data_IF_501569865994
#
_entry.id   IF_501569865994
#
_cell.length_a   1.000
_cell.length_b   1.000
_cell.length_c   1.000
_cell.angle_alpha   90.00
_cell.angle_beta   90.00
_cell.angle_gamma   90.00
#
_symmetry.space_group_name_H-M   'P 1'
#
loop_
_entity.id
_entity.type
_entity.pdbx_description
1 polymer ?
#
# COMPACT_ATOMS: atom_id res chain seq x y z
N UNK A 1 -10.63 -30.24 -40.45
CA UNK A 1 -10.90 -29.31 -38.51
C UNK A 1 -9.42 -28.97 -38.41
N UNK A 2 -9.47 -27.46 -38.10
CA UNK A 2 -8.77 -26.57 -37.50
C UNK A 2 -8.63 -26.42 -36.43
N UNK A 3 -7.97 -26.16 -35.18
CA UNK A 3 -8.36 -26.51 -33.99
C UNK A 3 -8.42 -25.23 -33.72
N UNK A 4 -9.55 -25.18 -32.64
CA UNK A 4 -10.30 -23.95 -31.63
C UNK A 4 -9.04 -22.54 -31.53
N UNK A 5 -9.56 -21.46 -31.80
CA UNK A 5 -8.48 -20.00 -31.34
C UNK A 5 -8.59 -20.20 -29.94
N UNK A 6 -7.08 -19.91 -29.38
CA UNK A 6 -6.94 -20.20 -28.31
C UNK A 6 -7.63 -19.09 -26.97
N UNK A 7 -8.30 -19.64 -26.32
CA UNK A 7 -9.17 -19.17 -25.21
C UNK A 7 -8.86 -18.37 -24.10
N UNK A 8 -7.64 -18.24 -23.96
CA UNK A 8 -6.56 -17.38 -22.94
C UNK A 8 -6.74 -15.92 -22.96
N UNK A 9 -7.75 -15.52 -22.56
CA UNK A 9 -7.83 -13.43 -22.29
C UNK A 9 -7.02 -14.03 -20.40
N UNK A 10 -6.35 -14.42 -20.09
CA UNK A 10 -5.73 -13.79 -18.98
C UNK A 10 -4.04 -13.94 -18.53
N UNK A 11 -3.64 -14.54 -19.31
CA UNK A 11 -2.02 -15.10 -19.10
C UNK A 11 -0.95 -13.77 -19.28
N UNK A 12 -1.44 -12.56 -19.83
CA UNK A 12 -0.96 -11.39 -19.88
C UNK A 12 -0.61 -11.18 -18.36
N UNK A 13 -1.91 -10.66 -17.98
CA UNK A 13 -1.86 -10.31 -16.41
C UNK A 13 -1.35 -11.41 -15.53
N UNK A 14 -1.07 -12.31 -15.66
CA UNK A 14 -0.62 -13.28 -14.42
C UNK A 14 0.75 -12.76 -14.97
N UNK A 15 1.36 -12.75 -16.54
CA UNK A 15 3.18 -12.32 -16.41
C UNK A 15 3.35 -11.37 -16.04
N UNK A 16 2.36 -9.95 -15.92
CA UNK A 16 2.79 -8.80 -15.26
C UNK A 16 2.72 -9.19 -13.81
N UNK A 17 2.21 -9.54 -13.04
CA UNK A 17 2.23 -9.79 -11.87
C UNK A 17 3.22 -10.61 -11.02
N UNK A 18 3.49 -11.67 -12.22
CA UNK A 18 5.10 -11.61 -11.80
C UNK A 18 6.29 -11.27 -11.86
N UNK A 19 6.52 -10.52 -12.71
CA UNK A 19 7.82 -9.36 -12.69
C UNK A 19 7.58 -8.40 -11.37
N UNK A 20 6.43 -8.01 -11.20
CA UNK A 20 6.32 -7.09 -10.14
C UNK A 20 6.00 -7.72 -9.04
N UNK A 21 6.15 -9.15 -8.17
CA UNK A 21 6.46 -9.07 -7.80
C UNK A 21 7.93 -9.90 -7.40
N UNK A 22 8.39 -10.59 -8.22
CA UNK A 22 9.75 -10.58 -8.87
C UNK A 22 10.84 -9.43 -8.10
N UNK A 23 9.90 -8.55 -8.71
CA UNK A 23 10.73 -7.01 -8.44
C UNK A 23 10.51 -7.04 -7.04
N UNK A 24 9.89 -6.71 -6.52
CA UNK A 24 9.70 -6.71 -5.30
C UNK A 24 10.59 -7.42 -4.11
N UNK A 25 9.96 -8.84 -4.37
CA UNK A 25 11.02 -10.06 -3.57
C UNK A 25 12.64 -9.34 -3.28
N UNK A 26 12.95 -9.19 -4.96
CA UNK A 26 14.90 -8.96 -5.04
C UNK A 26 14.63 -7.20 -3.90
N UNK A 27 14.04 -6.85 -4.28
CA UNK A 27 14.03 -5.22 -3.46
C UNK A 27 14.47 -6.35 -1.56
N UNK A 28 13.23 -6.95 -1.62
CA UNK A 28 13.28 -7.27 -0.26
C UNK A 28 14.21 -7.97 0.33
N UNK A 29 15.48 -9.16 -0.37
CA UNK A 29 15.95 -9.30 -0.66
C UNK A 29 17.47 -9.35 -0.40
N UNK A 30 17.33 -7.87 -1.22
CA UNK A 30 18.58 -6.85 -0.97
C UNK A 30 19.29 -6.93 -2.59
N UNK A 31 18.79 -8.09 -3.39
CA UNK A 31 19.54 -8.45 -4.58
C UNK A 31 18.98 -7.10 -5.66
N UNK A 32 18.31 -6.35 -5.28
CA UNK A 32 17.84 -4.99 -6.36
C UNK A 32 17.61 -4.06 -5.13
N UNK A 33 18.71 -3.18 -5.18
CA UNK A 33 18.76 -1.55 -4.17
C UNK A 33 18.00 -0.68 -5.05
N UNK A 34 17.29 0.30 -4.42
CA UNK A 34 17.36 1.78 -4.80
C UNK A 34 18.57 2.59 -5.40
N UNK A 35 18.11 3.24 -6.50
CA UNK A 35 19.57 4.13 -6.87
C UNK A 35 20.25 3.13 -8.11
N UNK A 36 19.76 1.94 -8.38
CA UNK A 36 20.84 1.15 -9.11
C UNK A 36 20.13 0.87 -10.52
N UNK A 37 21.07 0.71 -11.06
CA UNK A 37 20.59 0.12 -12.91
C UNK A 37 20.30 -0.93 -13.04
N UNK A 38 18.98 -1.42 -13.71
CA UNK A 38 18.91 -2.79 -14.17
C UNK A 38 18.60 -2.80 -15.34
N UNK A 39 19.33 -4.10 -15.96
CA UNK A 39 18.59 -4.48 -17.28
C UNK A 39 17.47 -5.13 -17.62
N UNK A 40 16.74 -4.67 -18.61
CA UNK A 40 15.54 -5.10 -18.93
C UNK A 40 15.79 -6.67 -19.86
N UNK A 41 16.94 -6.93 -20.10
CA UNK A 41 17.18 -8.04 -20.62
C UNK A 41 17.25 -9.11 -19.59
N UNK A 42 18.57 -8.77 -18.55
CA UNK A 42 18.91 -9.70 -17.67
C UNK A 42 17.42 -9.86 -17.04
N UNK A 43 16.78 -8.93 -16.65
CA UNK A 43 15.66 -9.30 -15.76
C UNK A 43 14.38 -10.40 -16.65
N UNK A 44 14.54 -10.57 -18.02
CA UNK A 44 13.67 -11.27 -18.82
C UNK A 44 14.30 -12.67 -18.73
N UNK A 45 15.86 -12.75 -19.00
CA UNK A 45 16.48 -14.26 -18.97
C UNK A 45 16.13 -14.51 -17.97
N UNK A 46 16.31 -13.81 -16.70
CA UNK A 46 16.10 -14.69 -15.09
C UNK A 46 14.53 -15.16 -14.73
N UNK A 47 13.59 -14.54 -15.25
CA UNK A 47 12.11 -14.58 -14.97
C UNK A 47 11.82 -15.95 -16.16
N UNK A 48 12.37 -16.04 -17.51
CA UNK A 48 12.30 -16.90 -18.17
C UNK A 48 11.19 -16.28 -18.92
N UNK A 49 10.82 -15.28 -19.16
CA UNK A 49 9.79 -14.16 -19.70
C UNK A 49 10.72 -13.47 -21.24
N UNK A 50 9.32 -13.64 -22.24
CA UNK A 50 10.06 -12.63 -23.15
C UNK A 50 9.81 -11.31 -22.57
N UNK A 51 10.89 -10.22 -23.70
CA UNK A 51 11.07 -8.77 -22.98
C UNK A 51 9.51 -7.89 -23.27
N UNK A 52 8.54 -8.26 -23.79
CA UNK A 52 7.57 -7.61 -24.28
C UNK A 52 6.76 -7.94 -22.97
N UNK A 53 6.43 -8.89 -22.39
CA UNK A 53 5.61 -8.31 -21.05
C UNK A 53 6.54 -8.12 -19.80
N UNK A 54 7.28 -8.12 -19.94
CA UNK A 54 8.93 -7.41 -18.62
C UNK A 54 8.59 -6.12 -19.29
N UNK A 55 8.91 -5.81 -19.92
CA UNK A 55 8.73 -3.57 -20.36
C UNK A 55 7.64 -3.70 -19.66
N UNK A 56 5.99 -3.98 -20.73
CA UNK A 56 4.95 -3.82 -20.03
C UNK A 56 4.42 -3.74 -18.47
N UNK A 57 5.51 -4.69 -17.79
CA UNK A 57 5.28 -4.68 -16.14
C UNK A 57 5.85 -3.72 -15.69
N UNK A 58 7.56 -3.60 -16.08
CA UNK A 58 8.21 -2.07 -16.13
C UNK A 58 7.47 -0.53 -16.17
N UNK A 59 6.74 -0.62 -17.49
CA UNK A 59 6.26 0.59 -17.49
C UNK A 59 5.13 0.92 -16.50
N UNK A 60 4.11 -0.06 -16.28
CA UNK A 60 3.31 0.09 -15.29
C UNK A 60 4.64 0.59 -13.57
N UNK A 61 5.19 -0.21 -13.34
CA UNK A 61 6.33 0.20 -11.85
C UNK A 61 6.15 1.78 -12.18
N UNK A 62 6.57 2.05 -13.54
CA UNK A 62 7.01 3.83 -13.70
C UNK A 62 5.70 4.29 -13.59
N UNK A 63 4.88 4.04 -14.22
CA UNK A 63 3.53 5.08 -14.10
C UNK A 63 3.04 4.86 -12.39
N UNK A 64 3.59 4.33 -11.45
CA UNK A 64 3.12 4.31 -10.06
C UNK A 64 4.71 5.10 -9.65
N UNK A 65 5.62 5.29 -10.02
CA UNK A 65 6.71 6.14 -9.59
C UNK A 65 7.70 5.13 -8.94
N UNK A 66 7.29 3.65 -9.12
CA UNK A 66 8.88 2.62 -8.59
C UNK A 66 9.54 2.47 -9.38
N UNK A 67 9.61 2.68 -10.53
CA UNK A 67 10.53 2.86 -11.19
C UNK A 67 11.12 4.24 -12.48
N UNK A 68 12.18 4.51 -12.64
CA UNK A 68 12.21 5.30 -14.02
C UNK A 68 13.19 4.55 -14.95
N UNK A 69 12.79 4.57 -16.56
CA UNK A 69 13.88 4.43 -17.41
C UNK A 69 14.64 5.38 -17.96
N UNK A 70 15.67 4.87 -18.20
CA UNK A 70 16.29 5.51 -18.89
C UNK A 70 17.04 5.04 -20.72
N UNK A 71 17.36 5.72 -21.77
CA UNK A 71 17.57 5.10 -23.15
C UNK A 71 18.90 4.75 -22.46
N UNK A 72 19.33 3.13 -23.18
CA UNK A 72 20.41 2.59 -23.31
C UNK A 72 20.68 1.98 -21.70
N UNK A 73 20.30 2.57 -20.50
CA UNK A 73 20.56 1.85 -19.56
C UNK A 73 20.02 0.41 -18.35
N UNK A 74 18.13 0.73 -18.93
CA UNK A 74 17.51 -0.33 -18.33
C UNK A 74 16.37 0.86 -17.74
N UNK A 75 16.28 0.70 -16.64
CA UNK A 75 15.30 0.72 -15.55
C UNK A 75 15.88 0.99 -13.79
N UNK A 76 15.74 1.63 -13.14
CA UNK A 76 16.43 2.25 -12.14
C UNK A 76 15.14 2.30 -10.57
N UNK A 77 15.39 1.66 -9.79
CA UNK A 77 14.61 1.82 -8.95
C UNK A 77 14.58 3.40 -7.80
N UNK A 78 13.29 4.04 -8.21
CA UNK A 78 13.57 5.05 -7.26
C UNK A 78 13.50 5.31 -5.87
N UNK A 79 14.31 5.96 -5.20
CA UNK A 79 14.07 5.88 -4.00
C UNK A 79 13.03 6.66 -3.44
N UNK A 80 12.53 5.48 -2.13
CA UNK A 80 11.23 6.30 -1.40
C UNK A 80 11.95 7.06 -0.23
N UNK A 81 11.73 8.53 0.00
CA UNK A 81 12.28 9.35 0.96
C UNK A 81 11.62 9.35 1.92
N UNK A 82 11.66 9.56 3.26
CA UNK A 82 10.56 9.91 4.33
C UNK A 82 9.90 10.86 3.91
N UNK A 83 10.07 11.96 3.24
CA UNK A 83 9.10 12.86 2.79
C UNK A 83 8.29 12.56 1.48
N UNK A 84 8.94 11.71 0.39
CA UNK A 84 7.75 10.92 -0.27
C UNK A 84 6.90 9.65 0.59
N UNK A 85 6.91 9.38 1.98
CA UNK A 85 6.00 9.00 2.56
C UNK A 85 5.24 9.70 3.08
N UNK A 86 5.55 10.80 3.95
CA UNK A 86 5.15 11.56 4.30
C UNK A 86 3.91 12.55 3.33
N UNK A 87 4.18 12.75 2.13
CA UNK A 87 3.16 12.80 1.39
C UNK A 87 2.47 12.32 0.45
N UNK A 88 2.53 10.98 0.66
CA UNK A 88 1.84 9.99 0.03
C UNK A 88 0.78 9.90 0.75
N UNK A 89 1.12 9.92 2.44
CA UNK A 89 -0.15 10.25 3.91
C UNK A 89 -0.90 11.55 3.43
N UNK A 90 -0.56 12.01 3.63
CA UNK A 90 -0.83 13.36 3.51
C UNK A 90 -1.92 13.19 2.24
N UNK A 91 -1.53 12.68 1.40
CA UNK A 91 -2.94 12.73 -0.13
C UNK A 91 -3.53 11.76 0.24
N UNK A 92 -3.33 10.40 0.68
CA UNK A 92 -4.23 9.33 1.16
C UNK A 92 -5.30 10.37 2.33
N UNK A 93 -4.84 11.10 3.34
CA UNK A 93 -5.50 11.33 4.62
C UNK A 93 -6.79 12.34 3.76
N UNK A 94 -6.45 13.54 2.95
CA UNK A 94 -6.92 14.14 2.10
C UNK A 94 -8.05 13.30 1.51
N UNK A 95 -8.16 11.95 1.09
CA UNK A 95 -9.20 11.55 0.14
C UNK A 95 -9.87 10.54 0.91
N UNK A 96 -9.42 9.17 1.79
CA UNK A 96 -9.67 8.30 2.79
C UNK A 96 -10.38 9.01 3.60
N UNK A 97 -10.37 10.00 4.66
CA UNK A 97 -10.41 10.70 5.70
C UNK A 97 -12.12 10.84 5.41
N UNK A 98 -12.51 11.94 4.13
CA UNK A 98 -13.59 12.05 3.99
C UNK A 98 -14.24 10.81 3.52
N UNK A 99 -13.86 10.26 2.63
CA UNK A 99 -14.67 9.09 2.15
C UNK A 99 -14.81 8.06 2.92
N UNK A 100 -14.50 7.63 4.41
CA UNK A 100 -14.73 6.88 5.28
C UNK A 100 -15.86 7.46 5.90
N UNK A 101 -15.66 8.91 6.26
CA UNK A 101 -17.50 9.55 6.44
C UNK A 101 -18.41 9.37 5.88
N UNK A 102 -17.96 9.62 4.42
CA UNK A 102 -19.45 9.72 3.51
C UNK A 102 -20.02 8.10 3.14
N UNK A 103 -18.86 7.01 2.94
CA UNK A 103 -19.14 5.48 3.38
C UNK A 103 -20.16 5.02 4.12
N UNK A 104 -19.68 5.86 5.18
CA UNK A 104 -20.83 5.32 6.85
C UNK A 104 -22.25 5.65 6.10
N UNK A 105 -22.56 6.97 5.15
CA UNK A 105 -23.54 7.64 5.07
C UNK A 105 -24.39 7.00 3.84
N UNK A 106 -23.56 6.46 3.09
CA UNK A 106 -23.80 5.98 1.74
C UNK A 106 -23.57 4.75 1.13
N UNK A 107 -22.88 4.11 1.88
CA UNK A 107 -22.86 2.44 1.34
C UNK A 107 -23.56 1.95 1.20
N UNK A 108 -24.30 1.00 0.49
CA UNK A 108 -25.32 -0.28 -0.07
C UNK A 108 -24.88 -1.19 0.56
N UNK A 109 -26.09 -2.48 1.44
CA UNK A 109 -25.83 -3.61 2.38
C UNK A 109 -24.99 -4.48 1.42
N UNK A 110 -24.69 -4.83 0.21
CA UNK A 110 -23.89 -5.30 -0.29
C UNK A 110 -22.51 -4.73 -0.03
N UNK A 111 -22.10 -3.70 -0.29
CA UNK A 111 -21.19 -3.11 0.71
C UNK A 111 -20.77 -3.77 1.74
N UNK A 112 -21.64 -3.19 2.56
CA UNK A 112 -21.58 -3.42 3.63
C UNK A 112 -21.09 -4.89 4.55
N UNK A 113 -21.65 -5.87 3.56
CA UNK A 113 -21.51 -7.34 3.20
C UNK A 113 -19.87 -7.33 3.25
N UNK A 114 -19.62 -7.03 2.17
CA UNK A 114 -18.72 -6.73 1.32
C UNK A 114 -17.48 -6.52 2.86
N UNK A 115 -17.48 -5.16 3.49
CA UNK A 115 -16.34 -4.72 4.38
C UNK A 115 -16.26 -5.65 5.41
N UNK A 116 -17.50 -6.08 5.83
CA UNK A 116 -17.49 -7.60 6.94
C UNK A 116 -16.92 -8.23 6.38
N UNK A 117 -17.12 -9.01 5.60
CA UNK A 117 -16.48 -10.34 4.85
C UNK A 117 -14.59 -9.71 4.74
N UNK A 118 -13.88 -8.73 4.24
CA UNK A 118 -12.84 -8.39 4.44
C UNK A 118 -12.25 -8.21 5.18
N UNK A 119 -12.86 -8.05 6.42
CA UNK A 119 -12.50 -8.14 7.96
C UNK A 119 -12.43 -9.42 8.46
N UNK A 120 -12.93 -10.48 8.19
CA UNK A 120 -12.60 -11.58 8.62
C UNK A 120 -11.59 -12.60 7.60
N UNK A 121 -11.39 -12.02 6.45
CA UNK A 121 -10.42 -12.45 5.54
C UNK A 121 -8.98 -12.06 5.74
N UNK A 122 -9.16 -10.44 6.51
CA UNK A 122 -7.66 -10.20 7.06
C UNK A 122 -7.42 -10.48 8.22
N UNK A 123 -8.14 -11.01 9.42
CA UNK A 123 -8.33 -11.30 10.78
C UNK A 123 -7.71 -13.57 10.63
N UNK A 124 -8.81 -13.89 9.37
CA UNK A 124 -7.88 -14.98 9.24
C UNK A 124 -6.54 -15.00 8.48
N UNK A 125 -6.09 -14.24 7.52
CA UNK A 125 -4.46 -13.92 6.76
C UNK A 125 -3.41 -13.80 8.33
N UNK A 126 -3.62 -12.56 9.43
CA UNK A 126 -3.52 -12.38 9.91
C UNK A 126 -2.49 -13.83 11.37
N UNK A 127 -3.77 -14.51 11.58
CA UNK A 127 -3.41 -15.59 11.80
C UNK A 127 -2.83 -16.41 11.53
N UNK A 128 -2.58 -16.86 10.30
CA UNK A 128 -2.03 -17.46 9.50
C UNK A 128 -0.73 -17.01 9.28
N UNK A 129 -0.34 -15.56 9.51
CA UNK A 129 0.86 -15.24 9.30
C UNK A 129 1.12 -14.95 7.54
N UNK A 130 -0.03 -14.93 6.82
CA UNK A 130 0.00 -14.59 5.23
C UNK A 130 0.35 -13.33 5.23
N UNK A 131 0.91 -12.42 4.96
CA UNK A 131 1.63 -11.02 4.93
C UNK A 131 0.81 -10.89 3.21
N UNK A 132 0.95 -11.60 2.42
CA UNK A 132 0.57 -11.47 0.85
C UNK A 132 -1.08 -10.76 1.04
N UNK A 133 -1.41 -12.30 1.18
CA UNK A 133 -3.12 -12.17 1.63
C UNK A 133 -3.94 -11.30 2.48
N UNK A 134 -2.90 -10.60 3.11
CA UNK A 134 -3.49 -9.91 4.40
C UNK A 134 -3.38 -8.36 3.41
N UNK A 135 -2.42 -8.27 3.13
CA UNK A 135 -1.88 -6.59 2.34
C UNK A 135 -3.05 -6.62 1.11
N UNK A 136 -3.13 -7.34 0.58
CA UNK A 136 -4.57 -7.41 -0.44
C UNK A 136 -5.62 -7.57 -0.12
N UNK A 137 -5.97 -7.99 0.87
CA UNK A 137 -7.66 -7.63 1.68
C UNK A 137 -7.44 -6.43 2.35
N UNK A 138 -6.52 -5.61 2.97
CA UNK A 138 -6.11 -4.16 3.49
C UNK A 138 -6.10 -3.77 2.47
N UNK A 139 -5.82 -3.80 1.40
CA UNK A 139 -6.14 -2.85 -0.23
C UNK A 139 -7.52 -2.94 -0.31
N UNK A 140 -8.20 -4.15 -0.66
CA UNK A 140 -9.24 -4.02 -0.90
C UNK A 140 -10.39 -3.31 0.12
N UNK A 141 -10.09 -3.53 1.54
CA UNK A 141 -10.71 -2.98 2.50
C UNK A 141 -10.65 -1.12 1.80
N UNK A 142 -9.98 -0.55 2.07
CA UNK A 142 -9.51 0.93 1.54
C UNK A 142 -10.45 1.02 0.32
N UNK A 143 -10.09 0.12 -0.63
CA UNK A 143 -10.78 0.29 -2.41
C UNK A 143 -12.38 0.54 -2.54
N UNK A 144 -12.94 -0.74 -1.44
CA UNK A 144 -14.56 -0.40 -1.31
C UNK A 144 -14.86 0.66 -0.22
N UNK A 145 -14.30 1.52 0.61
CA UNK A 145 -14.98 2.61 1.40
C UNK A 145 -14.69 3.79 0.64
N UNK A 146 -13.60 3.59 -0.51
CA UNK A 146 -13.81 4.84 -1.43
C UNK A 146 -14.98 4.55 -2.30
N UNK A 147 -15.17 3.58 -2.87
CA UNK A 147 -16.20 2.99 -4.08
C UNK A 147 -17.51 3.50 -3.12
N UNK A 148 -17.42 2.89 -1.73
CA UNK A 148 -19.08 3.26 -1.23
C UNK A 148 -19.40 5.19 -1.19
N UNK A 149 -18.14 5.84 -0.87
CA UNK A 149 -17.80 7.24 -1.17
C UNK A 149 -18.26 7.48 -2.12
N UNK A 150 -18.52 6.67 -3.56
CA UNK A 150 -18.88 7.04 -4.54
C UNK A 150 -17.48 7.91 -5.53
N UNK A 151 -16.26 7.86 -4.62
CA UNK A 151 -15.03 8.11 -5.23
C UNK A 151 -14.11 8.07 -5.84
N UNK A 152 -14.69 7.11 -6.96
CA UNK A 152 -13.63 6.33 -8.26
C UNK A 152 -12.14 6.78 -8.36
N UNK A 153 -11.88 7.83 -8.90
CA UNK A 153 -10.79 8.40 -9.00
C UNK A 153 -9.85 8.44 -8.08
N UNK A 154 -10.77 8.95 -6.91
CA UNK A 154 -9.61 8.87 -5.43
C UNK A 154 -9.09 7.40 -5.33
N UNK A 155 -10.02 6.83 -5.50
CA UNK A 155 -9.64 4.98 -5.67
C UNK A 155 -8.37 4.88 -6.35
N UNK A 156 -8.32 4.96 -7.67
CA UNK A 156 -7.70 4.49 -8.44
C UNK A 156 -6.37 5.55 -8.12
N UNK A 157 -6.35 6.60 -7.16
CA UNK A 157 -5.41 7.16 -7.33
C UNK A 157 -4.75 6.54 -5.70
N UNK A 158 -4.86 6.57 -4.78
CA UNK A 158 -4.96 5.99 -3.50
C UNK A 158 -4.62 4.33 -3.40
N UNK A 159 -4.86 3.32 -4.59
CA UNK A 159 -4.14 2.46 -5.15
C UNK A 159 -3.11 2.42 -5.34
N UNK A 160 -2.54 3.77 -6.59
CA UNK A 160 -1.38 3.98 -6.89
C UNK A 160 -0.44 3.89 -5.78
N UNK A 161 -0.92 5.03 -4.86
CA UNK A 161 -0.09 5.26 -3.93
C UNK A 161 0.70 4.35 -2.82
N UNK A 162 -0.98 3.42 -2.81
CA UNK A 162 -0.70 2.00 -1.52
C UNK A 162 0.71 0.96 -2.35
N UNK A 163 0.36 0.80 -3.93
CA UNK A 163 1.44 0.12 -4.18
C UNK A 163 2.87 0.71 -4.38
N UNK A 164 2.84 1.97 -4.49
CA UNK A 164 4.48 2.08 -4.21
C UNK A 164 4.67 2.36 -3.01
N UNK A 165 4.25 2.36 -1.92
CA UNK A 165 4.61 2.25 -0.63
C UNK A 165 5.03 0.75 -0.82
N UNK A 166 4.15 -0.27 -0.83
CA UNK A 166 5.23 -1.35 -0.78
C UNK A 166 5.93 -1.92 -1.71
N UNK A 167 5.84 -1.63 -2.56
CA UNK A 167 7.42 -2.21 -3.57
C UNK A 167 8.58 -1.86 -3.03
N UNK A 168 8.22 -0.80 -2.08
CA UNK A 168 9.57 -0.10 -1.76
C UNK A 168 9.91 -0.52 -0.12
N UNK A 169 9.54 -1.62 -0.21
CA UNK A 169 9.82 -2.29 1.14
C UNK A 169 9.35 -1.38 2.88
N UNK A 170 8.42 -0.71 2.52
CA UNK A 170 7.70 0.33 3.58
C UNK A 170 6.48 -1.24 3.84
N UNK A 171 7.13 -2.37 4.43
CA UNK A 171 6.09 -3.34 4.99
C UNK A 171 6.14 -2.85 6.64
N UNK A 172 4.90 -2.24 7.76
CA UNK A 172 4.74 -2.18 8.76
C UNK A 172 4.97 -3.66 9.64
N UNK A 173 4.87 -4.65 9.19
CA UNK A 173 4.89 -5.89 9.90
C UNK A 173 6.23 -6.73 10.07
N UNK A 174 7.23 -5.90 9.74
CA UNK A 174 8.98 -6.82 9.49
C UNK A 174 9.64 -5.62 10.96
N UNK A 175 8.73 -6.16 12.54
CA UNK A 175 9.58 -5.88 13.24
C UNK A 175 8.69 -4.87 14.18
N UNK A 176 8.21 -3.77 13.53
CA UNK A 176 7.41 -2.82 14.44
C UNK A 176 6.20 -3.22 14.81
N UNK A 177 5.53 -4.02 14.39
CA UNK A 177 3.67 -4.18 14.57
C UNK A 177 3.51 -6.07 13.88
N UNK A 178 2.62 -6.49 14.50
CA UNK A 178 2.37 -7.62 13.89
C UNK A 178 1.45 -7.66 13.27
N UNK A 179 0.70 -8.94 12.12
CA UNK A 179 -0.61 -8.48 10.96
C UNK A 179 -1.79 -8.72 12.16
N UNK A 180 -1.90 -8.83 13.36
CA UNK A 180 -3.12 -9.00 14.37
C UNK A 180 -2.99 -7.47 14.32
N UNK A 181 -1.45 -7.08 15.14
CA UNK A 181 -1.93 -5.23 15.45
C UNK A 181 -2.60 -4.51 14.08
N UNK A 182 -2.07 -4.94 13.23
CA UNK A 182 -2.36 -4.18 12.09
C UNK A 182 -3.84 -4.32 11.62
N UNK A 183 -4.09 -5.61 11.38
CA UNK A 183 -5.85 -5.89 11.80
C UNK A 183 -6.70 -4.95 12.60
N UNK A 184 -6.26 -5.12 13.65
CA UNK A 184 -7.00 -4.34 15.25
C UNK A 184 -7.08 -3.07 15.20
N UNK A 185 -6.46 -2.31 14.31
CA UNK A 185 -6.44 -0.86 13.72
C UNK A 185 -7.03 -0.33 12.65
N UNK A 186 -7.97 -1.86 11.77
CA UNK A 186 -9.29 -1.58 11.10
C UNK A 186 -10.23 -1.72 11.52
N UNK A 187 -10.35 -2.11 13.06
CA UNK A 187 -11.70 -2.46 13.68
C UNK A 187 -12.56 -0.90 13.81
N UNK A 188 -11.66 0.33 14.45
CA UNK A 188 -12.68 1.23 14.48
C UNK A 188 -13.04 1.77 13.16
N UNK A 189 -12.40 1.61 12.16
CA UNK A 189 -13.00 2.24 10.91
C UNK A 189 -14.16 1.82 10.53
N UNK A 190 -13.83 0.30 10.68
CA UNK A 190 -14.81 -0.57 9.93
C UNK A 190 -16.24 -0.69 10.89
N UNK A 191 -15.92 -0.59 12.18
CA UNK A 191 -17.09 -0.59 13.09
C UNK A 191 -17.98 0.89 12.84
N UNK A 192 -17.47 1.79 12.71
CA UNK A 192 -17.96 3.35 12.19
C UNK A 192 -18.75 3.18 11.00
N UNK A 193 -17.83 2.56 10.10
CA UNK A 193 -18.18 3.02 8.59
C UNK A 193 -19.90 1.97 8.72
N UNK A 194 -19.40 1.07 9.59
CA UNK A 194 -20.69 -0.20 9.37
C UNK A 194 -21.63 0.66 10.19
N UNK A 195 -21.81 1.31 11.23
CA UNK A 195 -22.39 1.83 12.28
C UNK A 195 -22.88 3.32 11.99
N UNK A 196 -22.32 3.86 10.49
CA UNK A 196 -23.42 4.61 9.87
C UNK A 196 -22.76 5.98 11.01
N UNK A 197 -21.95 5.76 11.36
CA UNK A 197 -21.38 7.25 12.20
C UNK A 197 -20.14 7.71 11.91
N UNK A 198 -20.45 9.39 10.77
CA UNK A 198 -19.55 9.61 9.80
C UNK A 198 -18.73 10.39 10.37
N UNK A 199 -18.87 10.84 11.77
CA UNK A 199 -17.55 11.49 12.65
C UNK A 199 -16.96 10.36 12.98
N UNK A 200 -17.17 9.47 13.94
CA UNK A 200 -15.78 8.22 13.97
C UNK A 200 -15.35 7.50 12.80
N UNK A 201 -16.08 7.06 11.73
CA UNK A 201 -15.57 7.05 10.80
C UNK A 201 -14.54 7.91 10.36
N UNK A 202 -14.57 9.31 10.13
CA UNK A 202 -13.13 10.11 9.97
C UNK A 202 -12.02 10.03 10.92
N UNK A 203 -12.01 10.19 12.05
CA UNK A 203 -11.34 10.44 12.98
C UNK A 203 -10.65 8.74 13.48
N UNK A 204 -11.62 7.57 13.15
CA UNK A 204 -11.21 6.42 12.46
C UNK A 204 -9.92 6.37 11.52
N UNK A 205 -10.67 6.49 10.51
CA UNK A 205 -9.15 6.52 9.13
C UNK A 205 -8.22 7.42 9.18
N UNK A 206 -8.38 9.10 10.14
CA UNK A 206 -7.36 9.78 9.94
C UNK A 206 -6.01 9.14 11.46
N UNK A 207 -6.60 8.82 12.33
CA UNK A 207 -5.71 8.05 13.46
C UNK A 207 -4.71 6.80 12.76
N UNK A 208 -5.92 5.80 11.57
CA UNK A 208 -5.42 5.06 11.32
C UNK A 208 -4.03 5.13 9.99
N UNK A 209 -4.03 6.32 9.54
CA UNK A 209 -3.20 7.02 8.50
C UNK A 209 -1.82 7.63 9.17
N UNK A 210 -2.16 8.17 10.27
CA UNK A 210 -1.19 9.05 10.93
C UNK A 210 -0.52 7.95 11.68
N UNK A 211 -0.94 6.78 12.14
CA UNK A 211 -0.68 6.10 12.79
C UNK A 211 1.05 5.24 11.68
N UNK A 212 0.07 4.96 10.77
CA UNK A 212 0.79 3.85 9.87
C UNK A 212 2.19 4.88 8.95
N UNK A 213 1.66 6.21 8.82
CA UNK A 213 2.44 7.02 7.80
C UNK A 213 3.44 7.22 9.18
N UNK A 214 2.83 7.48 9.99
CA UNK A 214 4.61 8.03 11.44
C UNK A 214 5.72 6.75 11.21
N UNK A 215 4.84 5.74 11.47
CA UNK A 215 5.88 4.29 11.20
C UNK A 215 6.84 4.49 10.02
N UNK A 216 6.10 4.88 9.06
CA UNK A 216 6.52 4.08 7.57
C UNK A 216 7.46 5.23 7.73
N UNK A 217 7.54 6.86 8.26
CA UNK A 217 8.45 7.45 8.00
C UNK A 217 10.00 7.10 9.20
N UNK A 218 9.64 6.26 9.85
CA UNK A 218 10.41 6.21 11.19
C UNK A 218 11.52 4.83 10.44
N UNK A 219 10.58 3.81 9.77
CA UNK A 219 11.19 2.58 8.29
C UNK A 219 12.01 3.31 7.73
N UNK A 220 11.74 4.11 6.54
CA UNK A 220 12.25 4.88 5.70
C UNK A 220 13.58 5.97 6.43
N UNK A 221 13.71 6.53 7.26
CA UNK A 221 14.82 6.93 7.91
C UNK A 221 15.85 5.93 8.34
N UNK A 222 15.12 4.60 9.53
CA UNK A 222 16.39 3.71 9.69
C UNK A 222 16.66 3.16 8.14
N UNK A 223 16.12 3.04 7.18
CA UNK A 223 17.05 2.33 6.15
C UNK A 223 17.90 3.08 5.24
N UNK A 224 17.95 4.27 5.75
CA UNK A 224 18.57 5.19 4.90
C UNK A 224 19.84 6.21 6.09
N UNK A 225 19.89 5.05 7.32
CA UNK A 225 20.85 5.77 8.26
C UNK A 225 20.71 7.30 8.92
N UNK A 226 20.02 8.01 8.46
CA UNK A 226 19.14 9.23 8.64
C UNK A 226 18.89 9.19 10.17
N UNK A 227 19.69 10.43 10.78
CA UNK A 227 19.79 10.65 12.26
C UNK A 227 18.35 11.33 12.46
N UNK A 228 17.63 12.13 11.87
CA UNK A 228 16.41 12.51 12.14
C UNK A 228 15.61 12.11 12.42
N UNK A 229 14.90 12.85 13.83
CA UNK A 229 13.68 12.51 14.52
C UNK A 229 12.43 12.71 13.63
N UNK A 230 11.93 10.74 14.06
CA UNK A 230 10.74 10.40 12.83
C UNK A 230 9.39 11.47 13.43
N UNK A 231 9.12 11.83 14.59
CA UNK A 231 8.23 12.00 15.46
C UNK A 231 8.19 13.47 14.57
N UNK A 232 8.87 14.74 14.80
CA UNK A 232 9.14 15.50 14.40
C UNK A 232 9.37 15.78 13.11
N UNK A 233 9.85 15.19 12.07
CA UNK A 233 9.43 14.95 10.93
C UNK A 233 8.60 14.85 10.33
N UNK A 234 7.28 13.79 11.11
CA UNK A 234 6.03 13.16 10.52
C UNK A 234 5.53 14.57 10.75
N UNK A 235 5.29 15.47 11.95
CA UNK A 235 4.52 16.42 11.97
C UNK A 235 5.10 17.67 11.63
N UNK A 236 6.14 18.06 11.50
CA UNK A 236 6.39 18.57 9.97
C UNK A 236 6.03 18.71 8.88
N UNK A 237 5.83 17.76 8.62
CA UNK A 237 5.66 17.30 6.75
C UNK A 237 4.23 17.12 6.39
N UNK A 238 3.61 16.58 8.08
CA UNK A 238 1.86 16.44 7.71
C UNK A 238 1.18 17.62 7.88
N UNK A 239 1.72 18.95 9.06
CA UNK A 239 1.12 19.93 9.37
C UNK A 239 0.14 20.39 8.38
N UNK A 240 -1.16 20.58 9.10
CA UNK A 240 -2.33 20.54 8.74
C UNK A 240 -3.48 19.57 7.33
N UNK A 241 -2.39 18.67 7.75
CA UNK A 241 -3.14 17.31 7.05
C UNK A 241 -3.74 16.12 8.01
N UNK A 242 -3.20 16.15 9.11
CA UNK A 242 -3.52 15.47 10.30
C UNK A 242 -3.99 15.96 11.76
N UNK A 243 -4.96 16.75 13.01
CA UNK A 243 -5.10 17.12 13.85
C UNK A 243 -4.38 16.20 15.00
N UNK A 244 -3.52 17.52 15.61
CA UNK A 244 -2.97 17.26 16.40
C UNK A 244 -3.14 16.22 17.69
N UNK A 245 -4.32 15.59 17.89
CA UNK A 245 -4.68 14.54 18.78
C UNK A 245 -4.63 12.93 18.05
N UNK A 246 -4.04 13.12 16.84
CA UNK A 246 -4.31 11.87 15.81
C UNK A 246 -2.93 11.80 15.80
N UNK A 247 -1.78 12.13 16.30
CA UNK A 247 -0.27 11.57 17.21
C UNK A 247 -0.08 11.33 18.26
N UNK A 248 -1.44 10.63 19.46
CA UNK A 248 -1.05 10.47 20.69
C UNK A 248 -1.12 8.88 20.48
N UNK A 249 -0.10 8.40 21.14
CA UNK A 249 0.31 6.83 21.47
C UNK A 249 0.36 6.01 20.62
N UNK A 250 1.33 5.55 20.04
CA UNK A 250 1.74 4.33 19.70
C UNK A 250 1.93 3.26 21.52
N UNK A 251 1.74 2.82 22.00
CA UNK A 251 2.14 2.72 23.11
C UNK A 251 3.73 2.16 23.25
N UNK A 252 4.43 2.70 24.40
CA UNK A 252 6.02 2.30 24.24
C UNK A 252 6.24 0.75 24.00
N UNK A 253 6.79 0.43 23.56
CA UNK A 253 7.29 -0.99 23.38
C UNK A 253 7.71 -1.14 24.67
N UNK A 254 7.21 -1.89 26.03
CA UNK A 254 8.15 -2.79 26.79
C UNK A 254 9.26 -3.63 26.51
N UNK A 255 10.55 -3.47 26.45
CA UNK A 255 11.05 -4.54 26.21
C UNK A 255 11.29 -6.14 27.20
N UNK A 256 11.14 -7.33 27.02
CA UNK A 256 11.14 -8.15 27.54
C UNK A 256 12.66 -8.95 27.21
#
# INVERSE_FOLDING_TARGET
>A
MLPPPDQHPNARVSMTDAVMEHVRSSIVEGSMAPGEWYSVYRLADELAISRSPVRDALLRLEEIGVIRFAKNRGFQLVPTTPEDVAQIFSIRSALEVPAAGRASLSRTPEQADQIAALRTAMDTAAAETDEKVFFERDQDLHAVILTAAGMNRAREMVNKLRVSTRMLGASTSHGLRTLEDISREHEPIITAVLGGDPHAARDAMERHLAATGSLLVQQALNRSGDERDAALLWSQLTDGYFEETSIASAPPNDPI
#
